data_IF_706991708695
#
_entry.id   IF_706991708695
#
_cell.length_a   1.000
_cell.length_b   1.000
_cell.length_c   1.000
_cell.angle_alpha   90.00
_cell.angle_beta   90.00
_cell.angle_gamma   90.00
#
_symmetry.space_group_name_H-M   'P 1'
#
loop_
_entity.id
_entity.type
_entity.pdbx_description
1 polymer ?
#
# COMPACT_ATOMS: atom_id res chain seq x y z
N UNK A 1 -37.01 23.20 39.88
CA UNK A 1 -36.54 21.91 39.38
C UNK A 1 -36.55 21.90 37.79
N UNK A 2 -35.78 22.41 36.37
CA UNK A 2 -35.88 22.41 35.21
C UNK A 2 -35.63 21.02 34.55
N UNK A 3 -36.12 20.37 34.10
CA UNK A 3 -36.23 19.26 32.94
C UNK A 3 -35.62 19.18 32.00
N UNK A 4 -34.55 19.28 31.49
CA UNK A 4 -33.91 19.62 30.10
C UNK A 4 -34.39 18.28 29.40
N UNK A 5 -34.93 18.34 27.96
CA UNK A 5 -35.56 17.19 27.34
C UNK A 5 -34.12 17.17 26.29
N UNK A 6 -33.44 16.70 26.43
CA UNK A 6 -32.86 16.49 25.33
C UNK A 6 -33.19 15.51 24.44
N UNK A 7 -33.29 16.15 22.47
CA UNK A 7 -33.62 15.11 21.76
C UNK A 7 -32.33 14.80 20.69
N UNK A 8 -32.02 13.32 21.12
CA UNK A 8 -30.62 12.94 20.27
C UNK A 8 -31.96 12.43 18.85
N UNK A 9 -31.17 13.91 17.96
CA UNK A 9 -31.61 13.31 16.57
C UNK A 9 -30.99 12.21 15.47
N UNK A 10 -30.84 11.19 15.75
CA UNK A 10 -30.04 9.73 15.18
C UNK A 10 -30.00 9.95 13.52
N UNK A 11 -29.23 10.61 13.21
CA UNK A 11 -29.44 10.61 11.95
C UNK A 11 -29.07 8.51 11.39
N UNK A 12 -29.54 8.19 10.73
CA UNK A 12 -29.74 7.00 10.19
C UNK A 12 -28.80 7.27 8.79
N UNK A 13 -27.50 6.99 9.18
CA UNK A 13 -26.57 6.80 7.65
C UNK A 13 -26.69 5.97 7.05
N UNK A 14 -27.61 5.42 6.38
CA UNK A 14 -27.76 4.24 5.30
C UNK A 14 -26.64 3.72 5.32
N UNK A 15 -26.75 2.21 5.48
CA UNK A 15 -25.23 1.70 5.21
C UNK A 15 -24.79 2.02 3.76
N UNK A 16 -23.34 2.52 3.96
CA UNK A 16 -22.79 2.57 2.50
C UNK A 16 -23.24 1.23 1.46
N UNK A 17 -23.19 1.73 0.15
CA UNK A 17 -23.56 0.51 -0.88
C UNK A 17 -21.72 -0.61 -0.49
N UNK A 18 -22.51 -1.53 -0.51
CA UNK A 18 -20.83 -2.18 -0.70
C UNK A 18 -20.20 -1.71 -1.94
N UNK A 19 -19.23 -1.90 -1.98
CA UNK A 19 -17.76 -1.24 -2.81
C UNK A 19 -18.23 -2.19 -4.41
N UNK A 20 -18.55 -1.27 -5.00
CA UNK A 20 -18.22 -2.08 -6.35
C UNK A 20 -17.70 -2.79 -6.70
N UNK A 21 -16.04 -2.43 -6.39
CA UNK A 21 -14.87 -2.94 -6.40
C UNK A 21 -14.51 -3.48 -4.93
N UNK A 22 -14.23 -5.06 -4.84
CA UNK A 22 -14.14 -5.63 -3.39
C UNK A 22 -12.34 -5.44 -3.21
N UNK A 23 -11.89 -5.21 -4.26
CA UNK A 23 -10.00 -5.40 -3.81
C UNK A 23 -9.25 -4.46 -4.84
N UNK A 24 -7.90 -3.79 -4.41
CA UNK A 24 -7.07 -3.38 -5.14
C UNK A 24 -5.96 -3.98 -5.03
N UNK A 25 -5.73 -4.38 -6.31
CA UNK A 25 -4.05 -4.84 -6.13
C UNK A 25 -3.09 -3.69 -7.11
N UNK A 26 -2.02 -3.59 -6.76
CA UNK A 26 -1.38 -2.29 -6.86
C UNK A 26 0.18 -2.67 -6.85
N UNK A 27 0.70 -2.49 -7.80
CA UNK A 27 1.98 -2.61 -8.47
C UNK A 27 2.82 -1.41 -8.35
N UNK A 28 4.49 -1.43 -8.88
CA UNK A 28 5.10 -1.03 -9.54
C UNK A 28 6.24 -0.33 -8.32
N UNK A 29 6.90 1.17 -8.31
CA UNK A 29 7.52 1.71 -7.71
C UNK A 29 7.61 2.72 -6.63
N UNK A 30 7.98 3.57 -6.21
CA UNK A 30 8.02 4.44 -5.08
C UNK A 30 6.87 5.15 -4.88
N UNK A 31 6.29 5.78 -6.39
CA UNK A 31 4.71 6.15 -6.86
C UNK A 31 3.65 5.50 -6.13
N UNK A 32 3.29 4.15 -5.80
CA UNK A 32 2.56 3.25 -5.56
C UNK A 32 3.12 2.70 -4.41
N UNK A 33 4.07 2.72 -3.64
CA UNK A 33 4.95 1.95 -2.57
C UNK A 33 4.02 2.71 -0.99
N UNK A 34 2.76 1.85 -0.50
CA UNK A 34 2.65 1.81 0.40
C UNK A 34 3.16 1.82 1.94
N UNK A 35 4.53 1.23 1.79
CA UNK A 35 5.56 0.94 2.77
C UNK A 35 5.94 -0.66 2.78
N UNK A 36 6.23 -1.20 1.76
CA UNK A 36 7.07 -2.19 1.54
C UNK A 36 8.59 -1.96 1.70
N UNK A 37 8.85 -0.86 1.33
CA UNK A 37 10.25 -0.59 1.47
C UNK A 37 11.24 -0.69 2.46
N UNK A 38 10.59 -0.61 3.52
CA UNK A 38 11.23 -1.20 5.06
C UNK A 38 11.47 -2.49 5.68
N UNK A 39 10.64 -2.69 5.07
CA UNK A 39 10.86 -4.22 5.22
C UNK A 39 11.87 -5.06 4.19
N UNK A 40 12.03 -4.76 3.47
CA UNK A 40 13.31 -4.95 2.06
C UNK A 40 14.62 -4.19 3.00
N UNK A 41 14.82 -3.03 3.17
CA UNK A 41 16.29 -2.16 2.78
C UNK A 41 16.12 -1.79 4.10
N UNK A 42 15.15 -2.17 5.55
CA UNK A 42 15.68 -1.92 6.80
C UNK A 42 15.56 -0.41 7.13
N UNK A 43 14.94 0.14 8.71
CA UNK A 43 15.09 0.86 8.87
C UNK A 43 16.20 2.47 8.90
N UNK A 44 16.45 2.23 7.47
CA UNK A 44 17.47 3.80 7.53
C UNK A 44 17.01 5.18 7.44
N UNK A 45 17.44 5.51 8.39
CA UNK A 45 16.86 7.33 8.28
C UNK A 45 17.76 7.97 7.51
N UNK A 46 18.84 7.75 6.76
CA UNK A 46 18.97 8.00 5.65
C UNK A 46 18.32 8.01 4.15
N UNK A 47 17.24 6.85 4.09
CA UNK A 47 16.14 7.14 3.25
C UNK A 47 15.03 7.48 3.24
N UNK A 48 14.63 8.68 2.33
CA UNK A 48 14.38 9.98 1.97
C UNK A 48 12.72 8.88 2.93
N UNK A 49 11.64 7.75 2.22
CA UNK A 49 10.71 7.09 2.98
C UNK A 49 10.87 7.12 4.54
N UNK A 50 11.67 7.05 5.15
CA UNK A 50 11.98 6.97 6.63
C UNK A 50 11.92 7.74 7.21
N UNK A 51 12.23 9.00 6.76
CA UNK A 51 12.17 10.10 7.61
C UNK A 51 11.60 11.39 7.33
N UNK A 52 11.74 12.35 8.02
CA UNK A 52 11.06 13.69 7.60
C UNK A 52 11.12 14.73 6.32
N UNK A 53 11.13 14.84 5.27
CA UNK A 53 9.75 15.55 5.76
C UNK A 53 8.57 14.23 5.36
N UNK A 54 8.55 12.99 5.08
CA UNK A 54 8.06 12.07 4.19
C UNK A 54 6.88 11.54 5.43
N UNK A 55 5.77 11.54 5.05
CA UNK A 55 4.77 11.64 5.73
C UNK A 55 3.91 12.80 6.89
N UNK A 56 4.67 14.18 6.67
CA UNK A 56 4.62 15.06 7.64
C UNK A 56 3.01 15.48 7.47
N UNK A 57 2.04 15.84 6.28
CA UNK A 57 0.87 16.20 6.01
C UNK A 57 0.11 15.17 6.48
N UNK A 58 0.30 14.06 6.36
CA UNK A 58 -0.92 13.25 6.14
C UNK A 58 -1.14 11.97 7.22
N UNK A 59 0.23 11.13 7.94
CA UNK A 59 0.12 10.77 8.81
C UNK A 59 0.95 10.67 10.06
N UNK A 60 1.35 11.84 9.87
CA UNK A 60 2.01 12.62 11.30
C UNK A 60 3.61 11.77 11.56
N UNK A 61 4.43 10.73 11.07
CA UNK A 61 5.18 10.28 10.61
C UNK A 61 5.69 9.59 9.22
N UNK A 62 6.69 9.16 9.09
CA UNK A 62 7.20 8.48 8.28
C UNK A 62 6.68 7.54 8.10
N UNK A 63 6.47 6.71 6.90
CA UNK A 63 5.59 5.31 7.28
C UNK A 63 6.62 4.47 5.93
N UNK A 64 7.33 4.48 5.36
CA UNK A 64 8.26 3.88 4.31
C UNK A 64 7.05 4.26 3.00
N UNK A 65 6.44 5.69 3.02
CA UNK A 65 5.93 5.72 1.26
C UNK A 65 6.74 6.92 0.59
N UNK A 66 7.27 7.23 -0.34
CA UNK A 66 7.84 8.14 -1.12
C UNK A 66 6.97 9.13 -1.01
N UNK A 67 6.16 9.93 -0.37
CA UNK A 67 5.15 11.17 -0.63
C UNK A 67 5.21 11.81 1.60
N UNK A 68 5.21 12.98 0.97
CA UNK A 68 4.56 14.01 2.90
C UNK A 68 3.27 13.44 3.18
N UNK A 69 2.64 12.37 2.43
CA UNK A 69 1.26 12.19 3.27
C UNK A 69 1.01 10.91 2.30
N UNK A 70 -0.09 11.27 1.72
CA UNK A 70 -0.70 10.07 0.89
C UNK A 70 -0.52 10.27 -0.98
N UNK A 71 -0.79 8.60 -1.24
CA UNK A 71 -0.32 8.31 -2.74
C UNK A 71 -1.53 8.23 -3.54
N UNK A 72 -1.36 7.77 -4.66
CA UNK A 72 -2.37 8.03 -5.57
C UNK A 72 -3.62 6.96 -5.20
N UNK A 73 -2.77 5.93 -5.28
CA UNK A 73 -3.41 4.82 -5.11
C UNK A 73 -4.30 4.80 -3.53
N UNK A 74 -3.95 5.74 -2.14
CA UNK A 74 -4.82 6.10 -1.59
C UNK A 74 -6.36 6.35 -1.78
N UNK A 75 -5.96 7.61 -2.96
CA UNK A 75 -6.98 8.48 -3.45
C UNK A 75 -8.34 7.55 -4.09
N UNK A 76 -7.74 6.40 -4.96
CA UNK A 76 -8.20 5.83 -5.58
C UNK A 76 -8.85 4.32 -4.58
N UNK A 77 -8.60 4.37 -3.64
CA UNK A 77 -8.86 3.51 -2.47
C UNK A 77 -9.76 3.76 -1.94
N UNK A 78 -9.73 5.48 -1.52
CA UNK A 78 -10.95 5.74 -0.38
C UNK A 78 -12.34 6.55 -1.83
N UNK A 79 -11.49 6.86 -2.97
CA UNK A 79 -12.99 6.99 -3.86
C UNK A 79 -13.97 5.63 -4.36
N UNK A 80 -13.76 4.54 -3.92
CA UNK A 80 -13.75 3.31 -4.01
C UNK A 80 -14.31 2.58 -2.36
N UNK A 81 -14.05 3.48 -1.35
CA UNK A 81 -14.74 3.13 -0.09
C UNK A 81 -14.19 2.06 0.33
N UNK A 82 -12.73 1.73 0.06
CA UNK A 82 -11.69 0.68 0.67
C UNK A 82 -10.87 1.49 1.54
N UNK A 83 -10.19 0.50 2.78
CA UNK A 83 -9.37 1.24 3.23
C UNK A 83 -7.95 1.26 2.43
N UNK A 84 -7.15 1.79 3.07
CA UNK A 84 -5.80 2.43 2.16
C UNK A 84 -5.00 0.35 1.96
N UNK A 85 -4.59 0.37 0.73
CA UNK A 85 -4.13 -0.59 0.50
C UNK A 85 -2.59 -1.04 1.08
N UNK A 86 -2.77 -2.47 2.00
CA UNK A 86 -1.72 -2.92 3.25
C UNK A 86 -0.73 -3.16 1.98
N UNK A 87 0.86 -2.76 2.45
CA UNK A 87 1.72 -3.49 2.38
C UNK A 87 1.84 -4.46 2.00
N UNK A 88 1.90 -5.46 0.75
CA UNK A 88 1.98 -7.15 0.75
C UNK A 88 3.29 -7.67 1.94
N UNK A 89 4.21 -7.42 2.30
CA UNK A 89 4.95 -7.48 3.09
C UNK A 89 4.60 -7.35 4.97
N UNK A 90 3.39 -6.73 5.19
CA UNK A 90 3.14 -6.15 6.12
C UNK A 90 1.73 -7.31 6.41
N UNK A 91 1.39 -7.99 6.07
CA UNK A 91 0.51 -9.23 6.17
C UNK A 91 0.71 -10.56 6.05
N UNK A 92 -0.28 -11.27 6.50
CA UNK A 92 0.25 -13.04 6.47
C UNK A 92 -1.02 -13.66 6.04
N UNK A 93 -2.08 -13.36 6.59
CA UNK A 93 -3.16 -13.95 6.50
C UNK A 93 -4.24 -13.49 5.12
N UNK A 94 -5.15 -14.68 4.68
CA UNK A 94 -6.26 -14.06 3.63
C UNK A 94 -6.85 -13.13 4.46
N UNK A 95 -7.17 -12.69 5.81
CA UNK A 95 -7.80 -11.85 6.62
C UNK A 95 -7.24 -10.05 5.99
N UNK A 96 -5.71 -10.40 6.36
CA UNK A 96 -4.97 -9.45 6.46
C UNK A 96 -5.11 -8.55 4.85
N UNK A 97 -5.60 -9.17 3.85
CA UNK A 97 -5.68 -8.71 2.24
C UNK A 97 -7.13 -9.03 1.90
N UNK A 98 -8.53 -8.99 2.67
CA UNK A 98 -9.83 -9.00 2.41
C UNK A 98 -9.78 -7.93 1.18
N UNK A 99 -9.52 -6.63 1.64
CA UNK A 99 -9.66 -5.59 0.07
C UNK A 99 -8.29 -5.81 -0.51
N UNK A 100 -7.82 -6.38 -0.64
CA UNK A 100 -6.65 -6.48 -1.52
C UNK A 100 -4.86 -6.20 -1.26
N UNK A 101 -4.09 -5.88 -1.61
CA UNK A 101 -2.59 -5.48 -1.18
C UNK A 101 -2.12 -5.29 -2.65
N UNK A 102 -0.84 -3.78 -2.18
CA UNK A 102 -0.05 -3.57 -2.65
C UNK A 102 1.47 -4.20 -2.49
N UNK A 103 2.33 -4.81 -3.96
CA UNK A 103 3.28 -5.07 -3.96
C UNK A 103 4.46 -4.21 -4.42
N UNK A 104 4.03 -2.82 -4.99
CA UNK A 104 5.12 -1.93 -5.72
C UNK A 104 6.16 -1.71 -4.38
N UNK A 105 6.96 -2.00 -4.57
CA UNK A 105 8.54 -1.33 -4.01
C UNK A 105 9.69 -0.41 -4.36
N UNK A 106 9.69 1.09 -3.67
CA UNK A 106 10.70 2.13 -3.91
C UNK A 106 11.64 1.54 -4.68
N UNK A 107 11.59 2.28 -6.08
CA UNK A 107 13.11 1.50 -6.56
C UNK A 107 13.22 1.00 -7.55
N UNK A 108 11.53 0.01 -7.54
CA UNK A 108 11.47 -1.50 -8.65
C UNK A 108 11.35 -1.11 -9.94
N UNK A 109 11.97 -2.02 -10.99
CA UNK A 109 11.65 -1.72 -12.12
C UNK A 109 10.78 -2.70 -12.80
N UNK A 110 10.26 -1.92 -14.33
CA UNK A 110 9.57 -3.22 -14.76
C UNK A 110 10.68 -4.42 -15.48
N UNK A 111 11.82 -4.22 -15.69
CA UNK A 111 12.51 -5.64 -16.33
C UNK A 111 13.57 -5.74 -14.88
N UNK A 112 13.72 -7.26 -14.88
CA UNK A 112 14.58 -8.16 -13.90
C UNK A 112 16.41 -7.40 -14.46
N UNK A 113 16.72 -7.27 -13.37
CA UNK A 113 18.60 -7.86 -13.71
C UNK A 113 18.95 -8.61 -14.57
N UNK A 114 18.31 -9.73 -15.21
CA UNK A 114 19.24 -10.71 -16.42
C UNK A 114 18.91 -9.93 -17.59
N UNK A 115 17.56 -9.43 -17.52
CA UNK A 115 17.85 -8.43 -18.95
C UNK A 115 18.38 -7.71 -19.39
N UNK A 116 19.33 -6.90 -18.52
CA UNK A 116 19.99 -5.65 -18.02
C UNK A 116 21.43 -6.15 -18.81
N UNK A 117 22.11 -7.46 -17.64
CA UNK A 117 23.27 -8.23 -17.42
C UNK A 117 22.84 -8.99 -19.18
N UNK A 118 21.94 -9.61 -19.28
CA UNK A 118 22.05 -9.46 -20.95
C UNK A 118 22.81 -8.78 -21.87
N UNK A 119 22.29 -7.69 -21.87
CA UNK A 119 22.97 -6.14 -22.75
C UNK A 119 24.07 -5.65 -22.25
N UNK A 120 25.17 -6.55 -21.23
CA UNK A 120 26.64 -5.91 -20.77
C UNK A 120 26.15 -4.38 -19.93
N UNK A 121 24.79 -4.62 -19.28
CA UNK A 121 25.06 -3.33 -18.26
C UNK A 121 25.23 -4.06 -17.21
N UNK A 122 25.97 -3.68 -15.99
CA UNK A 122 26.12 -4.38 -14.58
C UNK A 122 24.73 -3.72 -13.55
N UNK A 123 24.12 -4.67 -13.49
CA UNK A 123 23.06 -4.83 -12.67
C UNK A 123 22.98 -5.90 -11.34
N UNK A 124 22.60 -5.18 -10.01
CA UNK A 124 22.76 -5.92 -8.95
C UNK A 124 21.59 -6.88 -8.49
N UNK A 125 21.02 -7.24 -7.93
CA UNK A 125 19.54 -7.83 -7.81
C UNK A 125 18.91 -6.51 -7.18
N UNK A 126 17.78 -6.22 -7.47
CA UNK A 126 16.91 -4.88 -7.33
C UNK A 126 15.66 -5.38 -7.35
N UNK A 127 14.52 -5.21 -7.04
CA UNK A 127 13.44 -5.54 -7.01
C UNK A 127 12.58 -4.80 -8.48
N UNK A 128 11.73 -5.78 -8.86
CA UNK A 128 11.30 -5.70 -10.05
C UNK A 128 9.92 -6.30 -10.47
N UNK A 129 9.21 -6.02 -11.60
CA UNK A 129 7.64 -6.17 -11.41
C UNK A 129 7.78 -7.79 -11.35
N UNK A 130 8.66 -8.58 -12.32
CA UNK A 130 8.38 -9.87 -11.73
C UNK A 130 8.55 -10.49 -10.24
N UNK A 131 9.46 -10.30 -9.70
CA UNK A 131 8.99 -10.22 -8.12
C UNK A 131 7.85 -10.05 -7.38
N UNK A 132 7.55 -8.83 -8.01
CA UNK A 132 5.70 -8.18 -7.61
C UNK A 132 5.15 -8.92 -7.83
N UNK A 133 4.93 -9.43 -9.10
CA UNK A 133 3.93 -10.51 -9.82
C UNK A 133 4.07 -11.98 -9.31
N UNK A 134 5.32 -12.76 -8.69
CA UNK A 134 5.90 -13.62 -7.82
C UNK A 134 4.95 -13.33 -6.32
N UNK A 135 5.09 -12.30 -6.06
CA UNK A 135 3.98 -12.19 -5.02
C UNK A 135 2.75 -12.10 -4.65
N UNK A 136 2.45 -11.49 -5.91
CA UNK A 136 0.91 -11.32 -6.17
C UNK A 136 0.28 -13.33 -6.63
N UNK A 137 1.17 -13.71 -7.32
CA UNK A 137 0.90 -15.61 -7.61
C UNK A 137 0.81 -16.01 -6.01
N UNK A 138 1.83 -15.67 -4.93
CA UNK A 138 1.85 -16.26 -3.86
C UNK A 138 0.70 -15.71 -2.98
N UNK A 139 0.18 -14.88 -2.96
CA UNK A 139 -1.27 -14.39 -2.61
C UNK A 139 -2.60 -14.59 -3.11
N UNK A 140 -2.54 -15.30 -4.25
CA UNK A 140 -3.20 -16.10 -4.91
C UNK A 140 -3.59 -16.94 -4.59
N UNK A 141 -2.27 -17.91 -4.06
CA UNK A 141 -2.69 -19.15 -3.23
C UNK A 141 -2.73 -19.50 -2.13
N UNK A 142 -2.69 -18.05 -1.09
CA UNK A 142 -3.17 -17.93 -0.31
C UNK A 142 -5.15 -17.70 0.35
N UNK A 143 -5.38 -17.07 -0.68
CA UNK A 143 -6.09 -16.50 -0.65
C UNK A 143 -7.47 -17.50 -1.44
N UNK A 144 -6.94 -18.18 -1.98
CA UNK A 144 -8.03 -19.55 -3.24
C UNK A 144 -7.11 -20.67 -2.49
N UNK A 145 -7.01 -21.33 -2.01
CA UNK A 145 -6.65 -22.10 -1.94
C UNK A 145 -6.78 -24.14 -2.49
#
# INVERSE_FOLDING_TARGET
>A
AAVLLAVAVVHARGAPAAPCVPRVFSFGDSLADTGNFPFLYGNDSREPALRTPYGETFFRRATGRFSDGRLIVDFIADTMGLPFVRPYLSGRTAEDFASGANFAVGGAMALGPDFFRGRGVPMGDRMHLGVEMKWFHDLLDLLCP
#
